data_IF_842538702745
#
_entry.id   IF_842538702745
#
_cell.length_a   1.000
_cell.length_b   1.000
_cell.length_c   1.000
_cell.angle_alpha   90.00
_cell.angle_beta   90.00
_cell.angle_gamma   90.00
#
_symmetry.space_group_name_H-M   'P 1'
#
loop_
_entity.id
_entity.type
_entity.pdbx_description
1 polymer ?
#
# COMPACT_ATOMS: atom_id res chain seq x y z
N UNK A 1 -22.18 8.56 1.54
CA UNK A 1 -21.66 7.08 1.46
C UNK A 1 -22.80 6.08 1.07
N UNK A 2 -23.77 5.68 1.53
CA UNK A 2 -24.72 5.01 0.87
C UNK A 2 -24.70 4.50 -0.37
N UNK A 3 -24.56 5.37 -1.30
CA UNK A 3 -25.04 5.16 -2.74
C UNK A 3 -23.61 4.63 -3.02
N UNK A 4 -22.69 4.82 -2.55
CA UNK A 4 -21.10 4.50 -2.98
C UNK A 4 -21.40 3.45 -2.08
N UNK A 5 -21.87 2.50 -1.43
CA UNK A 5 -21.76 1.00 -0.41
C UNK A 5 -22.85 0.51 -1.38
N UNK A 6 -24.08 0.70 -1.74
CA UNK A 6 -24.89 0.23 -2.77
C UNK A 6 -24.52 -0.06 -4.00
N UNK A 7 -23.94 0.63 -4.67
CA UNK A 7 -23.07 0.58 -6.18
C UNK A 7 -22.01 -0.42 -5.98
N UNK A 8 -21.07 -0.38 -4.69
CA UNK A 8 -19.81 -1.47 -4.97
C UNK A 8 -20.38 -2.56 -4.43
N UNK A 9 -21.85 -3.32 -3.78
CA UNK A 9 -22.61 -4.20 -3.75
C UNK A 9 -22.99 -4.78 -5.25
N UNK A 10 -23.47 -4.11 -5.88
CA UNK A 10 -24.84 -4.55 -6.95
C UNK A 10 -23.85 -5.07 -7.87
N UNK A 11 -22.50 -4.82 -7.97
CA UNK A 11 -21.95 -5.53 -8.99
C UNK A 11 -20.48 -5.55 -9.67
N UNK A 12 -19.59 -6.47 -9.86
CA UNK A 12 -18.29 -6.11 -10.38
C UNK A 12 -17.67 -4.29 -11.30
N UNK A 13 -17.15 -3.45 -10.50
CA UNK A 13 -16.88 -2.43 -10.96
C UNK A 13 -16.02 -2.37 -12.16
N UNK A 14 -16.12 -1.81 -13.25
CA UNK A 14 -14.98 -1.70 -14.17
C UNK A 14 -14.01 -1.10 -14.14
N UNK A 15 -12.93 -1.36 -14.29
CA UNK A 15 -11.50 -0.78 -14.46
C UNK A 15 -11.52 1.11 -14.39
N UNK A 16 -12.33 1.33 -15.42
CA UNK A 16 -12.66 2.89 -15.18
C UNK A 16 -13.81 3.69 -13.70
N UNK A 17 -14.72 2.69 -14.02
CA UNK A 17 -15.73 3.32 -12.57
C UNK A 17 -14.52 3.04 -11.30
N UNK A 18 -13.80 2.18 -10.70
CA UNK A 18 -13.31 1.92 -9.96
C UNK A 18 -12.32 3.63 -9.53
N UNK A 19 -11.34 4.28 -10.99
CA UNK A 19 -10.79 5.41 -10.48
C UNK A 19 -11.80 6.67 -10.22
N UNK A 20 -12.88 6.28 -11.24
CA UNK A 20 -13.75 7.53 -11.19
C UNK A 20 -14.67 7.62 -9.77
N UNK A 21 -14.93 6.44 -8.96
CA UNK A 21 -15.41 6.25 -7.66
C UNK A 21 -14.57 6.75 -6.68
N UNK A 22 -13.00 6.22 -6.91
CA UNK A 22 -11.60 6.20 -5.91
C UNK A 22 -11.66 7.96 -5.81
N UNK A 23 -12.10 8.79 -7.35
CA UNK A 23 -11.59 10.29 -7.17
C UNK A 23 -12.58 11.09 -6.66
N UNK A 24 -13.72 10.56 -6.55
CA UNK A 24 -14.68 11.46 -6.01
C UNK A 24 -14.82 11.17 -4.53
N UNK A 25 -14.49 10.48 -3.64
CA UNK A 25 -14.04 9.37 -2.09
C UNK A 25 -12.97 10.18 -2.10
N UNK A 26 -12.05 10.99 -3.19
CA UNK A 26 -10.43 11.76 -2.85
C UNK A 26 -10.88 13.29 -2.39
N UNK A 27 -11.93 13.64 -3.30
CA UNK A 27 -12.18 14.81 -3.36
C UNK A 27 -13.04 14.86 -2.33
N UNK A 28 -13.65 14.19 -1.53
CA UNK A 28 -14.53 14.55 -0.31
C UNK A 28 -14.02 14.44 0.56
N UNK A 29 -12.73 13.61 0.74
CA UNK A 29 -11.81 13.75 2.27
C UNK A 29 -11.00 14.78 2.01
N UNK A 30 -10.00 15.32 0.69
CA UNK A 30 -9.71 16.43 1.03
C UNK A 30 -10.86 17.92 0.83
N UNK A 31 -11.74 17.53 1.15
CA UNK A 31 -13.28 18.93 1.67
C UNK A 31 -13.35 18.68 3.11
N UNK A 32 -13.95 17.46 3.54
CA UNK A 32 -14.43 17.34 4.65
C UNK A 32 -13.54 16.36 5.76
N UNK A 33 -12.60 15.66 5.70
CA UNK A 33 -11.20 14.88 6.18
C UNK A 33 -9.76 15.15 5.84
N UNK A 34 -9.32 16.69 5.83
CA UNK A 34 -8.40 17.14 5.03
C UNK A 34 -6.74 16.84 6.10
N UNK A 35 -7.15 16.64 6.96
CA UNK A 35 -6.14 16.49 8.22
C UNK A 35 -5.08 15.86 8.11
N UNK A 36 -5.53 14.28 7.85
CA UNK A 36 -4.55 13.12 7.61
C UNK A 36 -3.82 13.75 6.44
N UNK A 37 -4.61 14.05 5.17
CA UNK A 37 -3.69 14.29 4.39
C UNK A 37 -2.56 15.59 4.37
N UNK A 38 -2.94 16.42 4.68
CA UNK A 38 -2.07 17.85 5.52
C UNK A 38 -0.81 16.83 6.49
N UNK A 39 -1.12 16.15 7.14
CA UNK A 39 -0.13 15.86 8.46
C UNK A 39 0.49 14.76 6.90
N UNK A 40 0.45 14.05 6.48
CA UNK A 40 1.47 13.14 5.72
C UNK A 40 1.96 14.19 4.97
N UNK A 41 1.72 15.17 4.01
CA UNK A 41 2.04 16.35 3.26
C UNK A 41 3.08 17.13 4.43
N UNK A 42 2.74 17.67 5.71
CA UNK A 42 3.46 18.24 6.14
C UNK A 42 5.02 17.52 6.83
N UNK A 43 5.05 16.15 7.38
CA UNK A 43 5.87 15.41 7.56
C UNK A 43 6.98 14.89 6.37
N UNK A 44 6.35 14.83 5.01
CA UNK A 44 7.46 14.32 3.98
C UNK A 44 7.52 15.64 3.22
N UNK A 45 7.17 16.70 3.58
CA UNK A 45 7.85 18.30 3.15
C UNK A 45 9.05 17.96 4.37
N UNK A 46 9.15 18.15 5.33
CA UNK A 46 10.32 18.15 6.42
C UNK A 46 10.97 17.14 5.97
N UNK A 47 10.44 15.78 6.02
CA UNK A 47 11.72 14.98 5.38
C UNK A 47 12.47 15.32 4.32
N UNK A 48 11.45 15.78 3.52
CA UNK A 48 12.53 16.20 2.12
C UNK A 48 13.47 17.20 2.34
N UNK A 49 12.87 17.79 2.99
CA UNK A 49 14.33 19.06 3.64
C UNK A 49 15.31 18.58 4.01
N UNK A 50 14.84 17.88 5.15
CA UNK A 50 16.18 16.98 5.99
C UNK A 50 17.33 16.15 5.02
N UNK A 51 16.46 16.03 3.92
CA UNK A 51 17.35 14.64 3.19
C UNK A 51 18.07 15.38 1.66
N UNK A 52 17.71 16.85 2.12
CA UNK A 52 18.97 17.82 1.29
C UNK A 52 19.73 19.03 2.05
N UNK A 53 19.91 18.91 2.77
CA UNK A 53 20.69 19.21 3.85
C UNK A 53 22.32 18.81 3.56
N UNK A 54 22.27 17.64 3.39
CA UNK A 54 23.56 16.41 3.07
C UNK A 54 24.18 16.35 4.83
N UNK A 55 23.67 16.92 5.80
CA UNK A 55 23.63 15.93 7.14
C UNK A 55 23.48 14.64 7.60
N UNK A 56 24.57 13.99 8.07
CA UNK A 56 24.03 12.85 8.15
C UNK A 56 22.73 12.36 9.08
N UNK A 57 22.62 12.63 10.25
CA UNK A 57 21.95 13.29 11.64
C UNK A 57 20.68 13.64 10.71
N UNK A 58 20.62 14.45 9.50
CA UNK A 58 19.38 14.88 9.23
C UNK A 58 19.03 13.92 8.73
N UNK A 59 19.67 13.53 7.70
CA UNK A 59 19.35 12.28 6.24
C UNK A 59 18.61 11.21 7.33
N UNK A 60 19.36 10.79 8.75
CA UNK A 60 18.93 9.71 9.68
C UNK A 60 17.62 9.85 9.82
N UNK A 61 17.02 11.02 10.27
CA UNK A 61 15.95 11.69 10.69
C UNK A 61 15.19 11.69 9.51
N UNK A 62 15.47 12.20 8.17
CA UNK A 62 13.88 12.18 7.08
C UNK A 62 13.93 10.99 7.04
N UNK A 63 14.90 9.99 7.38
CA UNK A 63 14.53 7.83 7.10
C UNK A 63 13.34 7.75 7.96
N UNK A 64 13.88 8.24 9.04
CA UNK A 64 12.56 7.87 10.70
C UNK A 64 11.19 8.38 9.94
N UNK A 65 11.02 9.90 9.70
CA UNK A 65 9.75 10.45 8.93
C UNK A 65 9.08 9.93 8.34
N UNK A 66 10.22 9.48 6.86
CA UNK A 66 10.01 8.36 6.40
C UNK A 66 8.88 7.24 6.32
N UNK A 67 9.28 6.57 7.38
CA UNK A 67 9.25 5.14 8.09
C UNK A 67 7.56 5.68 8.84
N UNK A 68 7.39 6.86 9.24
CA UNK A 68 6.06 7.29 10.01
C UNK A 68 4.51 7.67 8.76
N UNK A 69 5.62 8.14 7.86
CA UNK A 69 4.37 8.30 6.46
C UNK A 69 4.15 7.02 5.78
N UNK A 70 4.59 5.88 5.69
CA UNK A 70 4.74 4.64 5.27
C UNK A 70 3.56 4.33 6.67
N UNK A 71 3.57 4.03 7.54
CA UNK A 71 3.04 3.76 8.41
C UNK A 71 1.33 4.45 8.34
N UNK A 72 1.45 5.95 8.32
CA UNK A 72 0.24 6.52 8.34
C UNK A 72 -0.71 5.98 7.13
N UNK A 73 -0.12 6.03 6.00
CA UNK A 73 -0.51 5.52 4.66
C UNK A 73 -1.16 4.30 4.86
N UNK A 74 -0.66 3.35 5.87
CA UNK A 74 -1.15 1.80 5.81
C UNK A 74 -2.45 2.72 6.96
N UNK A 75 -2.55 3.22 7.87
CA UNK A 75 -3.63 3.16 8.69
C UNK A 75 -4.65 3.86 7.68
N UNK A 76 -4.39 4.55 6.38
CA UNK A 76 -5.36 5.58 5.85
C UNK A 76 -6.14 4.23 5.09
N UNK A 77 -5.57 3.13 4.70
CA UNK A 77 -6.80 1.82 4.63
C UNK A 77 -7.77 1.20 5.46
N UNK A 78 -7.54 1.70 6.98
CA UNK A 78 -8.56 1.03 7.61
C UNK A 78 -9.69 2.43 7.32
N UNK A 79 -9.11 3.46 8.03
CA UNK A 79 -9.66 4.58 7.79
C UNK A 79 -10.75 4.92 6.53
N UNK A 80 -10.12 4.40 5.46
CA UNK A 80 -10.95 4.58 4.16
C UNK A 80 -12.40 3.69 4.06
N UNK A 81 -11.67 2.25 4.64
CA UNK A 81 -12.79 0.83 4.41
C UNK A 81 -14.02 1.10 5.60
N UNK A 82 -13.29 1.73 6.41
CA UNK A 82 -14.21 2.02 7.82
C UNK A 82 -15.43 3.00 7.40
N UNK A 83 -14.92 3.81 6.72
CA UNK A 83 -15.66 5.43 6.53
C UNK A 83 -16.63 4.70 5.55
N UNK A 84 -16.19 3.91 4.45
CA UNK A 84 -17.25 3.68 3.20
C UNK A 84 -18.51 2.42 4.05
N UNK A 85 -17.64 1.40 5.32
CA UNK A 85 -18.59 0.76 5.49
C UNK A 85 -19.78 1.29 6.75
N UNK A 86 -18.97 2.28 7.15
CA UNK A 86 -19.87 3.08 8.15
C UNK A 86 -19.68 2.61 9.72
N UNK A 87 -18.98 1.85 9.55
CA UNK A 87 -18.57 1.48 10.74
C UNK A 87 -17.43 2.35 11.69
N UNK A 88 -17.56 2.65 13.20
CA UNK A 88 -16.97 3.10 14.14
C UNK A 88 -15.31 3.26 13.97
N UNK A 89 -14.18 3.87 13.53
CA UNK A 89 -13.30 3.82 13.94
C UNK A 89 -12.79 3.60 15.14
N UNK A 90 -12.28 2.05 15.31
CA UNK A 90 -11.82 1.50 16.51
C UNK A 90 -10.34 1.20 16.66
N UNK A 91 -9.32 1.90 17.34
CA UNK A 91 -7.90 1.96 17.16
C UNK A 91 -7.09 0.59 17.82
N UNK A 92 -8.29 -0.74 17.11
CA UNK A 92 -8.03 -1.99 17.69
C UNK A 92 -6.11 -2.42 17.41
N UNK A 93 -5.22 -1.83 18.27
CA UNK A 93 -3.70 -2.40 18.01
C UNK A 93 -3.71 -2.19 16.05
N UNK A 94 -4.08 -1.40 15.80
CA UNK A 94 -3.96 -0.84 14.37
C UNK A 94 -2.04 -0.27 14.59
N UNK A 95 -2.18 0.42 15.11
CA UNK A 95 -0.41 1.34 15.13
C UNK A 95 0.30 0.07 15.49
N UNK A 96 0.44 -1.09 16.24
CA UNK A 96 1.05 -2.21 16.22
C UNK A 96 0.92 -3.54 14.97
N UNK A 97 0.17 -3.49 14.38
CA UNK A 97 -0.41 -4.19 13.17
C UNK A 97 0.32 -3.30 11.95
N UNK A 98 0.23 -2.38 12.02
CA UNK A 98 1.14 -1.78 11.12
C UNK A 98 3.02 -1.24 10.92
N UNK A 99 3.24 -1.59 12.85
CA UNK A 99 4.69 -1.56 12.85
C UNK A 99 5.23 -2.82 12.41
N UNK A 100 4.54 -3.85 13.03
CA UNK A 100 4.93 -5.18 12.60
C UNK A 100 4.86 -5.44 10.95
N UNK A 101 3.57 -4.79 10.52
CA UNK A 101 4.01 -5.27 8.64
C UNK A 101 5.57 -4.57 8.25
N UNK A 102 5.36 -3.12 8.77
CA UNK A 102 6.77 -2.49 8.61
C UNK A 102 8.41 -3.08 9.23
N UNK A 103 8.32 -3.68 10.25
CA UNK A 103 9.57 -4.35 10.70
C UNK A 103 9.77 -5.36 9.20
N UNK A 104 8.33 -6.20 8.83
CA UNK A 104 8.50 -7.54 8.30
C UNK A 104 9.26 -6.76 6.74
N UNK A 105 8.92 -5.94 6.37
CA UNK A 105 9.34 -5.07 5.10
C UNK A 105 11.07 -4.88 4.99
N UNK A 106 10.80 -4.34 6.42
CA UNK A 106 12.83 -3.74 6.33
C UNK A 106 13.41 -5.10 7.00
N UNK A 107 12.57 -6.04 7.51
CA UNK A 107 13.53 -7.39 7.43
C UNK A 107 13.88 -8.24 5.81
N UNK A 108 12.85 -8.10 5.45
CA UNK A 108 12.78 -8.47 3.58
C UNK A 108 13.57 -7.82 3.13
N UNK A 109 13.77 -6.46 2.67
CA UNK A 109 14.98 -5.32 1.82
C UNK A 109 16.32 -5.89 3.25
N UNK A 110 16.31 -6.08 4.14
CA UNK A 110 17.48 -6.14 4.59
C UNK A 110 18.22 -7.99 4.18
N UNK A 111 17.38 -8.28 4.20
CA UNK A 111 17.48 -10.50 3.64
C UNK A 111 18.02 -9.73 2.29
N UNK A 112 17.47 -8.79 1.28
CA UNK A 112 17.59 -9.26 -0.01
C UNK A 112 19.07 -8.46 -0.07
N UNK A 113 19.09 -7.42 0.40
CA UNK A 113 20.28 -6.72 0.07
C UNK A 113 21.77 -7.59 1.00
N UNK A 114 21.59 -8.49 1.69
CA UNK A 114 22.81 -9.43 1.99
C UNK A 114 22.82 -10.38 0.95
N UNK A 115 21.79 -10.94 0.14
CA UNK A 115 22.03 -11.74 -0.82
C UNK A 115 22.67 -10.97 -2.05
N UNK A 116 22.21 -9.84 -2.68
CA UNK A 116 22.70 -9.01 -3.25
C UNK A 116 24.20 -9.04 -3.41
N UNK A 117 24.83 -8.44 -2.24
CA UNK A 117 25.70 -8.23 -1.50
C UNK A 117 26.66 -9.74 -1.95
N UNK A 118 26.19 -10.69 -1.18
CA UNK A 118 26.62 -12.40 -1.51
C UNK A 118 26.96 -12.61 -2.82
N UNK A 119 26.34 -12.74 -3.78
CA UNK A 119 26.09 -12.52 -5.19
C UNK A 119 27.45 -11.92 -5.55
N UNK A 120 27.68 -10.78 -5.11
CA UNK A 120 28.71 -9.69 -5.63
C UNK A 120 29.72 -10.16 -5.14
N UNK A 121 30.09 -10.77 -4.14
CA UNK A 121 31.36 -11.34 -3.43
C UNK A 121 31.67 -12.64 -3.84
N UNK A 122 30.57 -13.16 -4.72
CA UNK A 122 31.29 -14.65 -5.55
C UNK A 122 31.67 -14.32 -6.72
N UNK A 123 31.89 -13.25 -7.60
CA UNK A 123 32.12 -12.54 -8.25
C UNK A 123 33.34 -12.49 -8.48
N UNK A 124 34.20 -13.29 -9.80
CA UNK A 124 35.98 -13.13 -9.58
C UNK A 124 36.20 -11.33 -9.58
N UNK A 125 35.64 -10.66 -10.02
CA UNK A 125 35.88 -8.81 -9.70
C UNK A 125 35.13 -8.34 -8.45
N UNK A 126 33.99 -9.09 -8.23
CA UNK A 126 32.84 -8.40 -7.50
C UNK A 126 33.77 -7.57 -5.92
N UNK A 127 34.73 -8.21 -5.44
CA UNK A 127 35.06 -7.63 -4.54
C UNK A 127 35.71 -5.77 -4.96
N UNK A 128 36.35 -6.10 -5.93
CA UNK A 128 37.46 -5.21 -6.64
C UNK A 128 36.04 -3.41 -6.59
N UNK A 129 35.19 -4.17 -6.97
CA UNK A 129 34.10 -3.88 -7.69
C UNK A 129 33.89 -2.29 -6.63
N UNK A 130 33.16 -3.54 -6.04
CA UNK A 130 32.65 -2.72 -4.25
C UNK A 130 33.92 -2.12 -3.45
N UNK A 131 34.81 -2.01 -3.73
CA UNK A 131 35.68 -1.35 -2.95
C UNK A 131 36.11 -0.03 -3.69
N UNK A 132 35.77 -0.01 -5.43
CA UNK A 132 35.76 1.48 -6.19
C UNK A 132 34.50 1.97 -6.13
N UNK A 133 33.51 1.65 -5.75
CA UNK A 133 32.39 1.94 -5.62
C UNK A 133 32.09 2.48 -6.96
N UNK A 134 32.04 1.65 -8.28
CA UNK A 134 32.08 1.76 -9.36
C UNK A 134 30.65 1.50 -9.79
N UNK A 135 29.78 2.20 -9.14
CA UNK A 135 28.09 2.23 -9.67
C UNK A 135 27.78 1.76 -11.13
N UNK A 136 28.39 2.29 -12.45
CA UNK A 136 28.00 1.53 -13.43
C UNK A 136 28.31 0.18 -13.72
N UNK A 137 29.66 -0.54 -13.26
CA UNK A 137 29.83 -2.03 -13.38
C UNK A 137 29.20 -2.46 -12.33
N UNK A 138 28.79 -2.13 -11.14
CA UNK A 138 27.63 -2.80 -10.01
C UNK A 138 26.67 -2.88 -10.84
N UNK A 139 26.04 -1.75 -11.79
CA UNK A 139 24.45 -2.00 -11.99
C UNK A 139 24.53 -2.85 -13.05
N UNK A 140 25.93 -3.16 -14.25
CA UNK A 140 26.05 -3.81 -15.53
C UNK A 140 25.67 -5.56 -14.64
N UNK A 141 26.46 -5.82 -13.67
CA UNK A 141 26.30 -7.04 -13.40
C UNK A 141 25.34 -7.54 -12.54
N UNK A 142 24.93 -6.99 -11.82
CA UNK A 142 23.23 -6.94 -11.29
C UNK A 142 22.34 -6.66 -12.30
N UNK A 143 22.44 -6.10 -13.58
CA UNK A 143 21.40 -5.84 -14.63
C UNK A 143 20.25 -7.32 -14.27
N UNK A 144 21.05 -8.83 -14.34
CA UNK A 144 19.77 -9.47 -14.70
C UNK A 144 19.49 -10.55 -13.36
N UNK A 145 20.12 -10.34 -12.62
CA UNK A 145 19.89 -10.57 -11.19
C UNK A 145 18.46 -9.62 -10.45
N UNK A 146 18.92 -8.16 -10.61
CA UNK A 146 17.85 -7.13 -10.30
C UNK A 146 16.16 -7.54 -11.31
N UNK A 147 16.89 -7.62 -12.36
CA UNK A 147 14.94 -8.12 -13.16
C UNK A 147 14.33 -9.50 -12.80
N UNK A 148 15.42 -10.28 -12.20
CA UNK A 148 14.65 -11.44 -11.54
C UNK A 148 14.26 -11.21 -10.43
N UNK A 149 14.95 -10.75 -9.85
CA UNK A 149 14.68 -10.14 -8.58
C UNK A 149 13.63 -8.97 -8.18
N UNK A 150 13.44 -7.90 -9.83
CA UNK A 150 12.45 -7.74 -9.95
C UNK A 150 11.40 -7.70 -9.92
N UNK A 151 11.12 -9.02 -10.67
CA UNK A 151 9.95 -9.66 -11.08
C UNK A 151 9.53 -10.45 -9.73
N UNK A 152 10.04 -11.15 -9.19
CA UNK A 152 9.85 -11.58 -7.83
C UNK A 152 9.20 -10.60 -7.07
N UNK A 153 10.29 -9.54 -6.82
CA UNK A 153 9.54 -8.35 -5.93
C UNK A 153 7.99 -8.05 -6.46
N UNK A 154 7.92 -7.64 -7.63
CA UNK A 154 6.83 -7.00 -8.44
C UNK A 154 5.07 -8.31 -7.97
N UNK A 155 5.60 -9.13 -8.54
CA UNK A 155 4.66 -10.67 -8.24
C UNK A 155 4.56 -10.87 -6.58
N UNK A 156 5.66 -10.45 -5.53
CA UNK A 156 4.98 -10.85 -4.22
C UNK A 156 4.63 -8.88 -3.43
N UNK A 157 4.79 -8.01 -4.21
CA UNK A 157 4.09 -7.04 -3.84
C UNK A 157 2.81 -6.70 -4.42
N UNK A 158 2.36 -7.51 -5.22
CA UNK A 158 0.77 -7.47 -5.71
C UNK A 158 0.20 -8.14 -4.26
N UNK A 159 0.77 -9.15 -3.94
CA UNK A 159 0.34 -10.12 -3.34
C UNK A 159 -0.03 -9.26 -1.76
N UNK A 160 1.29 -8.69 -1.48
CA UNK A 160 1.09 -7.71 -0.05
C UNK A 160 0.06 -6.73 -0.25
N UNK A 161 0.32 -6.01 -1.45
CA UNK A 161 -0.76 -4.79 -1.28
C UNK A 161 -2.27 -4.72 -1.14
N UNK A 162 -2.64 -5.90 -1.72
CA UNK A 162 -4.30 -6.12 -0.58
C UNK A 162 -4.24 -6.92 0.83
N UNK A 163 -3.11 -7.11 0.85
CA UNK A 163 -2.97 -7.44 1.98
C UNK A 163 -3.28 -6.68 3.53
N UNK A 164 -2.34 -5.58 3.43
CA UNK A 164 -2.96 -4.43 3.61
C UNK A 164 -4.19 -4.04 4.32
N UNK A 165 -5.07 -3.93 3.06
CA UNK A 165 -6.65 -3.65 3.65
C UNK A 165 -7.05 -4.71 4.60
N UNK A 166 -6.86 -5.89 3.94
CA UNK A 166 -7.81 -7.13 4.60
C UNK A 166 -6.64 -7.36 6.03
N UNK A 167 -5.53 -7.23 6.38
CA UNK A 167 -4.70 -7.07 7.87
C UNK A 167 -5.30 -5.98 8.63
N UNK A 168 -5.41 -5.15 7.64
CA UNK A 168 -5.35 -3.56 9.04
C UNK A 168 -6.76 -3.54 9.27
N UNK A 169 -7.93 -3.94 8.53
CA UNK A 169 -9.18 -3.91 8.30
C UNK A 169 -10.00 -4.80 8.78
N UNK A 170 -9.64 -5.76 8.84
CA UNK A 170 -10.24 -7.43 9.36
C UNK A 170 -9.43 -7.69 10.99
N UNK A 171 -10.81 -8.65 11.81
CA UNK A 171 -10.43 -8.95 12.62
C UNK A 171 -9.60 -10.18 13.13
N UNK A 172 -8.39 -10.66 12.20
CA UNK A 172 -8.54 -11.65 11.87
C UNK A 172 -6.48 -12.15 12.62
N UNK A 173 -5.66 -12.97 11.83
CA UNK A 173 -4.28 -12.85 12.87
C UNK A 173 -3.69 -12.76 11.17
N UNK A 174 -2.01 -12.32 11.52
CA UNK A 174 -1.74 -12.29 9.88
C UNK A 174 -2.02 -13.46 9.01
N UNK A 175 -1.72 -14.76 9.62
CA UNK A 175 -2.11 -15.59 8.24
C UNK A 175 -3.20 -15.81 7.85
N UNK A 176 -4.48 -15.73 8.85
CA UNK A 176 -6.08 -15.55 8.21
C UNK A 176 -5.92 -14.53 7.47
N UNK A 177 -5.23 -13.67 7.47
CA UNK A 177 -5.56 -12.49 6.56
C UNK A 177 -4.82 -12.54 5.26
N UNK A 178 -3.50 -13.35 5.14
CA UNK A 178 -3.07 -14.05 4.00
C UNK A 178 -3.82 -14.76 3.32
N UNK A 179 -4.55 -16.17 3.78
CA UNK A 179 -5.20 -16.88 2.99
C UNK A 179 -6.37 -16.34 2.73
N UNK A 180 -6.86 -15.87 3.19
CA UNK A 180 -7.94 -14.42 2.44
C UNK A 180 -7.96 -13.61 1.60
N UNK A 181 -6.73 -12.69 1.52
CA UNK A 181 -5.99 -12.17 0.36
C UNK A 181 -6.04 -13.45 -0.66
N UNK A 182 -5.31 -14.15 -0.73
CA UNK A 182 -5.12 -15.37 -1.95
C UNK A 182 -6.33 -15.91 -2.44
N UNK A 183 -7.13 -16.09 -0.99
CA UNK A 183 -8.69 -16.45 -1.72
C UNK A 183 -9.18 -15.28 -2.84
N UNK A 184 -9.20 -14.20 -2.44
CA UNK A 184 -10.05 -12.86 -2.81
C UNK A 184 -9.14 -12.69 -4.05
N UNK A 185 -7.92 -12.59 -4.25
CA UNK A 185 -7.14 -12.58 -5.35
C UNK A 185 -7.35 -13.74 -6.26
N UNK A 186 -8.22 -15.17 -6.13
CA UNK A 186 -8.62 -15.91 -6.65
C UNK A 186 -9.46 -15.53 -7.96
N UNK A 187 -9.36 -15.23 -9.31
CA UNK A 187 -10.33 -15.23 -9.94
C UNK A 187 -10.22 -13.45 -10.32
N UNK A 188 -9.87 -12.33 -9.73
CA UNK A 188 -9.56 -11.93 -9.48
C UNK A 188 -8.17 -10.57 -10.06
N UNK A 189 -7.49 -11.67 -9.94
CA UNK A 189 -6.07 -11.23 -10.30
C UNK A 189 -5.42 -9.85 -10.93
N UNK A 190 -6.18 -10.11 -13.00
CA UNK A 190 -6.10 -9.49 -13.10
C UNK A 190 -6.46 -7.50 -12.73
N UNK A 191 -7.64 -7.91 -12.30
CA UNK A 191 -8.88 -6.73 -12.01
C UNK A 191 -7.65 -6.14 -10.71
N UNK A 192 -7.50 -6.80 -9.78
CA UNK A 192 -6.70 -6.07 -8.91
C UNK A 192 -5.03 -5.23 -9.21
N UNK A 193 -4.33 -5.90 -10.17
CA UNK A 193 -3.27 -5.87 -10.39
C UNK A 193 -3.33 -4.35 -11.66
N UNK A 194 -3.60 -4.23 -12.25
CA UNK A 194 -3.58 -3.58 -13.12
C UNK A 194 -3.91 -2.15 -12.46
N UNK A 195 -4.48 -2.19 -11.52
CA UNK A 195 -4.34 -0.36 -10.91
C UNK A 195 -3.11 -0.22 -10.59
N UNK A 196 -2.54 -1.40 -9.84
CA UNK A 196 -1.31 -0.83 -9.39
C UNK A 196 -0.14 -0.92 -9.65
N UNK A 197 0.20 -1.63 -11.08
CA UNK A 197 1.03 -1.18 -12.57
C UNK A 197 0.68 0.05 -12.62
N UNK A 198 -0.45 0.39 -13.14
CA UNK A 198 -0.64 1.98 -14.14
C UNK A 198 -0.25 2.80 -12.99
N UNK A 199 -0.54 2.74 -11.23
CA UNK A 199 0.20 3.46 -10.55
C UNK A 199 1.52 3.74 -9.77
N UNK A 200 2.13 2.60 -10.05
CA UNK A 200 3.72 2.30 -10.00
C UNK A 200 4.01 3.09 -11.52
N UNK A 201 3.72 2.72 -12.17
CA UNK A 201 4.29 4.04 -13.89
C UNK A 201 4.16 5.02 -13.81
N UNK A 202 2.72 5.62 -13.18
CA UNK A 202 2.59 7.21 -12.87
C UNK A 202 4.18 7.69 -12.32
N UNK A 203 3.92 6.78 -10.93
CA UNK A 203 5.11 6.97 -9.94
C UNK A 203 6.67 7.08 -10.40
N UNK A 204 6.73 6.16 -11.20
CA UNK A 204 7.86 6.31 -12.15
C UNK A 204 8.71 7.06 -12.98
N UNK A 205 7.21 7.71 -13.73
CA UNK A 205 7.55 8.66 -14.98
C UNK A 205 7.80 9.92 -14.15
N UNK A 206 6.67 10.27 -13.22
CA UNK A 206 6.86 11.55 -12.83
C UNK A 206 7.98 11.92 -12.01
N UNK A 207 8.64 10.70 -11.16
CA UNK A 207 9.85 11.60 -10.41
C UNK A 207 10.56 11.64 -11.39
N UNK A 208 11.18 10.83 -12.61
CA UNK A 208 12.10 11.40 -13.79
C UNK A 208 11.81 12.67 -14.50
N UNK A 209 10.23 13.16 -14.39
CA UNK A 209 10.09 14.19 -15.21
C UNK A 209 10.35 15.45 -13.92
N UNK A 210 10.15 15.55 -12.88
CA UNK A 210 10.37 16.27 -12.25
C UNK A 210 11.84 16.26 -11.56
N UNK A 211 12.90 15.68 -11.62
CA UNK A 211 13.85 15.29 -11.06
C UNK A 211 14.68 16.76 -12.06
N UNK A 212 14.48 17.17 -13.32
CA UNK A 212 14.68 17.45 -14.42
C UNK A 212 15.04 19.19 -14.39
N UNK A 213 13.70 19.15 -13.41
CA UNK A 213 13.42 20.95 -12.47
C UNK A 213 14.10 21.22 -11.39
N UNK A 214 15.15 20.67 -10.79
CA UNK A 214 16.18 20.47 -9.93
C UNK A 214 15.13 21.24 -8.34
N UNK A 215 15.48 22.09 -7.43
CA UNK A 215 15.08 21.78 -6.55
C UNK A 215 13.51 21.90 -6.46
N UNK A 216 12.90 23.00 -7.33
CA UNK A 216 11.55 23.20 -7.30
C UNK A 216 10.81 22.48 -7.77
N UNK A 217 11.26 21.52 -8.55
CA UNK A 217 11.18 20.14 -9.03
C UNK A 217 10.83 18.70 -7.56
N UNK A 218 11.89 19.12 -6.71
CA UNK A 218 11.52 18.07 -5.71
C UNK A 218 10.68 18.69 -4.50
N UNK A 219 10.01 20.17 -4.34
CA UNK A 219 9.11 20.35 -3.82
C UNK A 219 7.68 19.50 -4.62
N UNK A 220 7.55 20.21 -5.65
CA UNK A 220 6.48 19.58 -6.39
C UNK A 220 6.08 18.08 -6.45
N UNK A 221 7.48 17.38 -6.44
CA UNK A 221 7.12 15.96 -6.58
C UNK A 221 6.44 15.88 -4.71
N UNK A 222 6.69 16.25 -3.73
CA UNK A 222 6.35 16.05 -2.84
C UNK A 222 4.62 16.18 -2.74
N UNK A 223 4.34 17.14 -3.22
CA UNK A 223 3.34 17.39 -3.24
C UNK A 223 2.08 16.25 -3.92
N UNK A 224 2.21 16.24 -5.43
CA UNK A 224 2.17 15.05 -6.36
C UNK A 224 2.30 13.63 -5.60
N UNK A 225 3.53 13.29 -4.96
CA UNK A 225 3.89 12.04 -4.63
C UNK A 225 2.82 11.80 -3.67
N UNK A 226 2.76 12.66 -2.23
CA UNK A 226 1.75 12.49 -1.60
C UNK A 226 0.22 12.79 -1.51
N UNK A 227 -0.56 13.07 -2.97
CA UNK A 227 -1.57 12.91 -3.53
C UNK A 227 -2.23 11.50 -4.25
N UNK A 228 -0.85 11.29 -4.74
CA UNK A 228 -1.08 9.82 -5.67
C UNK A 228 -0.56 8.81 -4.61
N UNK A 229 -0.18 8.82 -3.27
CA UNK A 229 -0.02 7.65 -2.86
C UNK A 229 -2.10 7.93 -1.92
N UNK A 230 -1.96 8.85 -1.34
CA UNK A 230 -3.39 8.93 -0.42
C UNK A 230 -4.49 8.11 -2.10
N UNK A 231 -4.59 8.88 -3.27
CA UNK A 231 -5.09 8.48 -4.02
C UNK A 231 -5.19 6.59 -4.38
N UNK A 232 -3.70 6.17 -4.23
CA UNK A 232 -3.65 5.00 -4.67
C UNK A 232 -4.62 4.17 -3.37
N UNK A 233 -3.49 4.60 -1.98
CA UNK A 233 -4.57 4.01 -0.90
C UNK A 233 -6.06 3.74 -0.68
N UNK A 234 -6.88 5.16 -1.66
CA UNK A 234 -8.44 4.92 -1.58
C UNK A 234 -8.77 3.78 -2.60
N UNK A 235 -7.70 3.71 -3.95
CA UNK A 235 -8.21 3.07 -5.04
C UNK A 235 -8.17 1.71 -4.47
N UNK A 236 -7.34 1.60 -4.13
CA UNK A 236 -6.99 -0.29 -3.30
C UNK A 236 -8.12 -0.51 -2.73
N UNK A 237 -8.68 0.52 -2.12
CA UNK A 237 -9.55 0.06 -0.66
C UNK A 237 -10.66 -0.24 -1.43
N UNK A 238 -11.27 0.76 -2.23
CA UNK A 238 -12.75 0.71 -3.26
C UNK A 238 -12.49 -0.50 -3.98
N UNK A 239 -11.55 -0.97 -4.44
CA UNK A 239 -11.03 -2.35 -5.41
C UNK A 239 -11.29 -3.72 -4.64
N UNK A 240 -10.49 -3.20 -3.32
CA UNK A 240 -10.87 -4.54 -2.58
C UNK A 240 -12.33 -5.08 -1.48
N UNK A 241 -12.38 -3.58 -1.77
CA UNK A 241 -14.15 -3.74 -1.12
C UNK A 241 -15.11 -4.51 -1.64
N UNK A 242 -15.02 -3.97 -3.41
CA UNK A 242 -15.93 -4.41 -4.33
C UNK A 242 -15.57 -5.74 -4.51
N UNK A 243 -14.65 -6.35 -4.79
CA UNK A 243 -13.80 -7.56 -4.83
C UNK A 243 -15.00 -8.37 -3.76
N UNK A 244 -14.34 -8.25 -2.44
CA UNK A 244 -15.02 -8.96 -1.18
C UNK A 244 -16.63 -8.68 -1.25
N UNK A 245 -17.10 -7.57 -1.90
CA UNK A 245 -18.63 -7.70 -1.71
C UNK A 245 -19.21 -8.21 -2.67
N UNK A 246 -18.74 -8.61 -4.24
CA UNK A 246 -18.99 -9.64 -5.15
C UNK A 246 -18.24 -10.76 -5.20
N UNK A 247 -17.32 -11.24 -4.46
CA UNK A 247 -16.88 -12.70 -4.39
C UNK A 247 -18.15 -13.47 -3.32
N UNK A 248 -18.38 -15.03 -3.76
CA UNK A 248 -18.43 -15.73 -2.74
C UNK A 248 -17.50 -16.25 -1.53
N UNK A 249 -18.31 -15.75 -0.67
CA UNK A 249 -17.00 -15.60 0.36
C UNK A 249 -17.17 -16.70 1.18
N UNK A 250 -15.90 -18.05 1.09
CA UNK A 250 -16.41 -18.81 2.02
C UNK A 250 -16.90 -19.03 3.75
N UNK A 251 -17.63 -19.74 4.66
CA UNK A 251 -18.37 -19.34 5.73
C UNK A 251 -16.77 -19.68 7.12
N UNK A 252 -16.22 -20.20 6.50
CA UNK A 252 -14.42 -19.99 6.83
C UNK A 252 -14.58 -18.53 7.34
N UNK A 253 -14.60 -17.56 6.42
CA UNK A 253 -14.12 -16.22 6.41
C UNK A 253 -15.35 -15.81 7.05
N UNK A 254 -16.59 -15.66 7.49
CA UNK A 254 -17.56 -14.97 7.92
C UNK A 254 -16.97 -14.00 9.18
N UNK A 255 -16.01 -14.73 10.09
CA UNK A 255 -16.25 -14.28 11.07
C UNK A 255 -14.53 -12.86 10.65
N UNK A 256 -14.08 -12.80 9.57
CA UNK A 256 -13.01 -11.77 9.32
C UNK A 256 -14.05 -10.76 8.92
N UNK A 257 -15.03 -10.86 8.15
CA UNK A 257 -15.90 -9.67 7.56
C UNK A 257 -16.90 -9.14 8.26
N UNK A 258 -17.26 -9.46 9.70
CA UNK A 258 -18.76 -9.81 10.20
C UNK A 258 -19.91 -9.49 9.80
N UNK A 259 -19.85 -11.57 9.06
CA UNK A 259 -21.58 -11.34 8.41
C UNK A 259 -21.90 -12.43 9.52
N UNK A 260 -21.36 -13.09 10.24
CA UNK A 260 -22.01 -13.85 11.25
C UNK A 260 -22.98 -12.69 12.26
N UNK A 261 -22.15 -11.62 12.64
CA UNK A 261 -23.53 -10.87 13.34
C UNK A 261 -24.70 -10.31 12.58
N UNK A 262 -24.65 -10.89 11.08
CA UNK A 262 -25.95 -9.87 10.57
C UNK A 262 -26.83 -11.23 10.21
N UNK A 263 -26.15 -12.90 10.58
CA UNK A 263 -27.06 -13.87 10.23
C UNK A 263 -27.88 -14.25 12.17
N UNK A 264 -27.29 -13.90 13.04
CA UNK A 264 -27.91 -13.96 14.17
C UNK A 264 -28.81 -13.10 14.39
N UNK A 265 -28.88 -11.42 13.77
CA UNK A 265 -29.65 -10.98 14.06
C UNK A 265 -31.46 -11.51 12.83
N UNK A 266 -31.14 -12.26 12.08
CA UNK A 266 -32.56 -12.57 11.34
C UNK A 266 -32.45 -13.86 11.93
N UNK A 267 -31.83 -14.41 12.53
CA UNK A 267 -32.53 -15.37 13.21
C UNK A 267 -33.16 -15.84 13.90
N UNK A 268 -33.08 -14.73 15.11
CA UNK A 268 -33.77 -13.56 16.16
C UNK A 268 -34.98 -13.64 16.00
N UNK A 269 -35.04 -12.74 14.78
CA UNK A 269 -36.54 -12.00 14.04
C UNK A 269 -37.27 -13.01 14.11
N UNK A 270 -36.96 -14.12 13.46
CA UNK A 270 -37.39 -15.45 12.50
C UNK A 270 -37.69 -16.16 13.86
N UNK A 271 -37.04 -16.27 15.18
CA UNK A 271 -37.78 -17.01 16.23
C UNK A 271 -39.12 -16.54 16.81
N UNK A 272 -39.18 -15.13 16.77
CA UNK A 272 -40.02 -13.94 17.80
C UNK A 272 -41.36 -13.69 17.20
N UNK A 273 -41.55 -14.52 15.54
CA UNK A 273 -42.67 -14.19 14.79
C UNK A 273 -43.16 -15.76 14.39
#
# INVERSE_FOLDING_TARGET
MDELRKLLKEGKLSFQQNFIVAFELFKEMLKNDNKEILILLFINLIATFFSITGNPSLILLSRIMGAVVVIRLWMLYKKVIFKIEERQYVNDGLVIRAVILFCLEVLFIFFMTIIFLHYIFTLPEGREILLTLDYRRILFLLRVPIIIVGIIFFIGYIYILYLLPVYLSRRGSFWESVKYNLYLLKGNRIRMLIPMILFFVIEMVMVQLLLKLGILGLFINVFLETAIKVYKVITASIIYLNVEYTSQIPEEFFYLTGKEEQNSDVIEDKAEA
#
